data_IF_534038869929
#
_entry.id   IF_534038869929
#
_cell.length_a   1.000
_cell.length_b   1.000
_cell.length_c   1.000
_cell.angle_alpha   90.00
_cell.angle_beta   90.00
_cell.angle_gamma   90.00
#
_symmetry.space_group_name_H-M   'P 1'
#
loop_
_entity.id
_entity.type
_entity.pdbx_description
1 polymer ?
#
# COMPACT_ATOMS: atom_id res chain seq x y z
N UNK A 1 -2.28 -1.26 22.46
CA UNK A 1 -2.70 -1.61 21.08
C UNK A 1 -1.19 -0.93 20.43
N UNK A 2 -0.34 -1.52 19.96
CA UNK A 2 1.18 -0.87 19.47
C UNK A 2 0.53 -0.02 18.29
N UNK A 3 1.06 1.19 17.86
CA UNK A 3 0.80 1.93 16.61
C UNK A 3 0.59 1.13 15.28
N UNK A 4 1.51 -0.11 15.18
CA UNK A 4 1.48 -0.78 13.72
C UNK A 4 -0.13 -1.59 14.09
N UNK A 5 -0.58 -2.10 15.08
CA UNK A 5 -1.89 -2.61 15.02
C UNK A 5 -3.14 -1.98 15.19
N UNK A 6 -2.95 -0.26 15.56
CA UNK A 6 -3.92 0.73 15.13
C UNK A 6 -4.19 0.98 13.76
N UNK A 7 -2.95 0.58 13.06
CA UNK A 7 -3.05 1.62 11.61
C UNK A 7 -3.32 0.34 10.73
N UNK A 8 -3.19 -0.98 11.45
CA UNK A 8 -3.75 -2.00 10.80
C UNK A 8 -4.94 -1.96 10.56
N UNK A 9 -6.08 -1.47 12.35
CA UNK A 9 -7.41 -1.79 12.36
C UNK A 9 -7.73 -0.54 11.50
N UNK A 10 -7.65 0.54 11.61
CA UNK A 10 -7.45 1.78 10.72
C UNK A 10 -8.21 1.46 8.95
N UNK A 11 -7.20 0.64 8.78
CA UNK A 11 -6.99 0.31 7.12
C UNK A 11 -8.44 -1.10 7.03
N UNK A 12 -8.10 -2.01 8.33
CA UNK A 12 -9.28 -2.87 7.91
C UNK A 12 -10.87 -2.24 8.04
N UNK A 13 -11.10 -1.53 8.86
CA UNK A 13 -12.07 -0.26 8.60
C UNK A 13 -12.75 0.40 7.43
N UNK A 14 -11.69 0.64 6.73
CA UNK A 14 -11.70 0.97 5.01
C UNK A 14 -12.95 -0.05 4.19
N UNK A 15 -12.97 -1.19 4.65
CA UNK A 15 -13.31 -1.71 3.63
C UNK A 15 -14.22 -2.99 4.54
N UNK A 16 -14.10 -3.62 6.09
CA UNK A 16 -14.94 -3.80 6.80
C UNK A 16 -15.81 -3.04 7.49
N UNK A 17 -16.64 -2.57 7.85
CA UNK A 17 -18.06 -2.09 8.19
C UNK A 17 -17.88 -2.13 9.42
N UNK A 18 -17.93 -1.91 10.49
CA UNK A 18 -18.40 -2.37 12.22
C UNK A 18 -20.22 -2.71 12.12
N UNK A 19 -20.61 -2.27 11.22
CA UNK A 19 -22.37 -2.60 11.39
C UNK A 19 -22.43 -3.99 10.08
N UNK A 20 -21.57 -4.35 9.61
CA UNK A 20 -21.71 -5.48 8.97
C UNK A 20 -20.58 -7.21 9.46
N UNK A 21 -19.49 -6.58 10.00
CA UNK A 21 -18.23 -7.07 10.64
C UNK A 21 -17.98 -6.62 12.06
N UNK A 22 -17.97 -7.93 13.05
CA UNK A 22 -17.55 -8.10 14.61
C UNK A 22 -16.09 -8.32 14.20
N UNK A 23 -15.16 -7.81 15.00
CA UNK A 23 -13.77 -8.53 15.40
C UNK A 23 -13.59 -8.92 16.35
N UNK A 24 -13.71 -10.24 15.85
CA UNK A 24 -13.94 -11.16 17.24
C UNK A 24 -12.43 -11.67 17.88
N UNK A 25 -11.38 -11.21 17.38
CA UNK A 25 -9.88 -11.24 17.92
C UNK A 25 -9.07 -10.51 16.67
N UNK A 26 -7.70 -10.11 17.64
CA UNK A 26 -6.81 -9.58 17.23
C UNK A 26 -5.58 -9.95 16.64
N UNK A 27 -4.73 -10.40 15.78
CA UNK A 27 -3.63 -11.69 15.95
C UNK A 27 -2.67 -11.07 15.05
N UNK A 28 -1.52 -12.28 14.81
CA UNK A 28 -0.71 -11.96 13.99
C UNK A 28 -0.53 -13.05 13.33
N UNK A 29 -1.23 -13.89 12.83
CA UNK A 29 -1.91 -14.27 11.81
C UNK A 29 -3.17 -15.69 11.67
N UNK A 30 -4.04 -15.02 11.38
CA UNK A 30 -4.04 -13.27 10.77
C UNK A 30 -3.70 -12.61 11.51
N UNK A 31 -3.83 -11.14 10.81
CA UNK A 31 -3.70 -9.76 11.58
C UNK A 31 -5.52 -9.76 12.70
N UNK A 32 -6.31 -9.93 11.82
CA UNK A 32 -7.66 -9.86 12.69
C UNK A 32 -8.24 -11.39 12.35
N UNK A 33 -9.52 -11.32 13.27
CA UNK A 33 -10.62 -12.97 13.06
C UNK A 33 -11.63 -11.96 13.07
N UNK A 34 -12.91 -12.05 11.65
CA UNK A 34 -13.61 -11.25 11.68
C UNK A 34 -15.14 -12.22 11.60
N UNK A 35 -16.51 -12.14 12.40
CA UNK A 35 -17.67 -12.80 11.89
C UNK A 35 -18.55 -11.49 11.09
N UNK A 36 -18.92 -12.18 9.87
CA UNK A 36 -19.61 -11.41 9.71
C UNK A 36 -21.79 -11.62 10.17
N UNK A 37 -22.55 -11.00 9.84
CA UNK A 37 -24.23 -10.99 10.18
C UNK A 37 -24.57 -12.32 10.30
N UNK A 38 -23.98 -13.05 9.37
CA UNK A 38 -24.27 -14.52 9.02
C UNK A 38 -23.58 -15.89 10.07
N UNK A 39 -22.57 -15.29 10.96
CA UNK A 39 -22.21 -15.96 11.83
C UNK A 39 -20.52 -16.39 10.55
N UNK A 40 -20.52 -16.52 9.94
CA UNK A 40 -19.67 -16.93 9.17
C UNK A 40 -17.79 -16.16 9.77
N UNK A 41 -16.95 -16.83 9.98
CA UNK A 41 -15.53 -16.15 10.16
C UNK A 41 -14.38 -16.93 9.58
N UNK A 42 -14.14 -15.62 9.49
CA UNK A 42 -12.96 -15.28 8.59
C UNK A 42 -11.60 -14.55 8.84
N UNK A 43 -10.78 -14.80 8.44
CA UNK A 43 -9.74 -14.03 8.84
C UNK A 43 -9.17 -12.56 7.59
N UNK A 44 -8.95 -11.91 7.84
CA UNK A 44 -7.58 -11.18 7.44
C UNK A 44 -6.40 -10.81 7.71
N UNK A 45 -5.61 -11.12 6.72
CA UNK A 45 -4.26 -10.18 6.72
C UNK A 45 -4.42 -8.83 6.01
N UNK A 46 -3.33 -7.99 6.60
CA UNK A 46 -3.27 -6.39 6.23
C UNK A 46 -1.91 -6.17 5.84
N UNK A 47 -1.85 -5.52 4.85
CA UNK A 47 -0.48 -5.57 4.27
C UNK A 47 -0.20 -4.22 3.83
N UNK A 48 0.52 -3.25 3.71
CA UNK A 48 0.84 -1.88 2.61
C UNK A 48 1.29 -2.12 1.80
N UNK A 49 1.26 -1.57 0.65
CA UNK A 49 2.09 -1.70 -0.61
C UNK A 49 3.22 -0.39 -0.39
N UNK A 50 4.14 -0.37 -1.29
CA UNK A 50 5.24 0.73 -1.06
C UNK A 50 5.77 -0.09 -2.39
N UNK A 51 6.25 0.84 -3.55
CA UNK A 51 6.89 1.26 -4.59
C UNK A 51 8.31 0.90 -4.65
N UNK A 52 9.02 1.30 -3.39
CA UNK A 52 10.58 1.15 -2.79
C UNK A 52 10.29 0.73 -1.30
N UNK A 53 11.85 0.04 -1.10
CA UNK A 53 12.20 0.41 0.58
C UNK A 53 12.19 1.69 0.94
N UNK A 54 12.37 2.61 0.17
CA UNK A 54 12.70 4.13 0.34
C UNK A 54 10.95 4.57 0.55
N UNK A 55 10.27 4.87 -0.11
CA UNK A 55 8.97 4.99 0.31
C UNK A 55 8.12 4.56 1.62
N UNK A 56 8.62 3.15 1.90
CA UNK A 56 8.02 2.21 2.95
C UNK A 56 8.87 3.44 3.92
N UNK A 57 10.14 4.11 4.04
CA UNK A 57 10.67 4.79 4.91
C UNK A 57 9.99 5.98 5.12
N UNK A 58 9.85 6.83 3.85
CA UNK A 58 9.10 8.20 4.19
C UNK A 58 7.85 8.32 4.87
N UNK A 59 7.23 7.00 4.58
CA UNK A 59 5.72 7.06 5.17
C UNK A 59 5.89 6.79 6.46
N UNK A 60 6.73 5.25 7.08
CA UNK A 60 6.63 5.21 8.54
C UNK A 60 7.50 5.65 9.20
N UNK A 61 8.79 6.35 8.89
CA UNK A 61 9.87 7.02 9.69
C UNK A 61 9.29 8.37 10.12
N UNK A 62 8.92 8.73 11.42
CA UNK A 62 8.80 10.44 11.52
C UNK A 62 9.90 10.88 11.25
N UNK A 63 9.52 12.18 10.82
CA UNK A 63 10.86 13.17 10.22
C UNK A 63 11.92 12.50 9.75
N UNK A 64 11.93 11.68 8.49
CA UNK A 64 12.75 11.21 7.94
C UNK A 64 12.98 11.82 6.73
N UNK A 65 11.69 13.07 6.20
CA UNK A 65 12.71 13.52 4.85
C UNK A 65 13.04 14.93 5.93
N UNK A 66 12.69 15.65 6.56
CA UNK A 66 13.64 15.89 7.57
C UNK A 66 14.81 15.86 8.11
N UNK A 67 15.26 14.82 7.91
CA UNK A 67 16.66 14.39 8.20
C UNK A 67 17.52 14.11 7.21
N UNK A 68 17.36 13.81 6.36
CA UNK A 68 17.48 14.02 4.84
C UNK A 68 18.00 15.21 4.66
N UNK A 69 17.06 16.32 4.40
CA UNK A 69 17.20 17.54 4.18
C UNK A 69 18.67 17.95 4.98
N UNK A 70 18.50 17.75 6.07
CA UNK A 70 19.50 18.14 7.63
C UNK A 70 21.16 17.36 7.44
N UNK A 71 20.89 16.56 6.32
CA UNK A 71 21.88 15.81 6.14
C UNK A 71 22.36 14.93 7.70
N UNK A 72 21.45 14.67 8.23
CA UNK A 72 22.18 13.93 9.82
C UNK A 72 21.58 12.70 9.91
N UNK A 73 21.26 11.47 8.74
CA UNK A 73 21.00 10.33 8.71
C UNK A 73 20.46 9.90 7.18
N UNK A 74 21.37 9.31 6.81
CA UNK A 74 20.70 8.32 5.40
C UNK A 74 20.58 7.48 5.35
N UNK A 75 19.89 6.23 4.98
CA UNK A 75 20.23 5.07 5.35
C UNK A 75 21.02 4.60 4.26
N UNK A 76 21.37 3.25 4.44
CA UNK A 76 22.89 2.83 3.67
C UNK A 76 22.08 2.59 2.21
N UNK A 77 20.87 2.28 2.21
CA UNK A 77 20.04 1.56 0.69
C UNK A 77 19.59 3.28 0.19
N UNK A 78 19.82 3.77 0.60
CA UNK A 78 19.16 4.97 0.13
C UNK A 78 20.15 6.21 -0.16
N UNK A 79 21.77 6.03 -0.07
CA UNK A 79 22.94 6.44 -0.21
C UNK A 79 22.74 6.66 -1.97
N UNK A 80 23.13 7.73 -2.65
CA UNK A 80 23.17 7.87 -4.20
C UNK A 80 21.69 7.51 -5.22
N UNK A 81 20.53 7.17 -4.36
CA UNK A 81 19.07 7.26 -4.91
C UNK A 81 18.86 8.30 -4.47
N UNK A 82 18.93 8.83 -3.48
CA UNK A 82 17.90 10.22 -3.15
C UNK A 82 19.04 11.29 -3.26
N UNK A 83 18.42 12.45 -4.24
CA UNK A 83 19.39 13.73 -4.10
C UNK A 83 18.59 14.66 -3.10
N UNK A 84 19.44 15.42 -2.40
CA UNK A 84 18.80 16.94 -2.29
C UNK A 84 19.54 17.73 -2.94
N UNK A 85 18.60 18.48 -3.13
CA UNK A 85 18.57 19.54 -4.25
C UNK A 85 17.55 21.10 -3.84
N UNK A 86 17.71 22.03 -4.40
CA UNK A 86 17.17 23.36 -4.10
C UNK A 86 16.02 23.07 -4.89
N UNK A 87 14.48 23.26 -4.65
CA UNK A 87 13.14 23.28 -5.32
C UNK A 87 12.69 24.98 -4.83
N UNK A 88 12.04 25.48 -6.28
CA UNK A 88 11.41 26.49 -6.44
C UNK A 88 9.95 26.16 -6.95
N UNK A 89 8.95 26.82 -6.58
CA UNK A 89 7.50 26.81 -7.24
C UNK A 89 7.76 27.97 -8.10
N UNK A 90 7.25 27.15 -9.30
CA UNK A 90 6.78 28.37 -10.68
C UNK A 90 5.65 28.70 -10.80
N UNK A 91 5.10 29.58 -11.43
CA UNK A 91 3.92 30.03 -12.32
C UNK A 91 3.78 29.25 -13.57
N UNK A 92 2.36 29.25 -13.82
CA UNK A 92 2.03 28.58 -15.29
C UNK A 92 2.86 29.07 -16.13
N UNK A 93 4.05 30.39 -16.07
CA UNK A 93 4.74 31.16 -17.62
C UNK A 93 6.50 30.54 -17.21
N UNK A 94 6.08 29.59 -15.81
CA UNK A 94 7.30 29.17 -15.58
C UNK A 94 8.50 29.96 -14.72
N UNK A 95 7.71 31.31 -14.52
CA UNK A 95 8.59 32.12 -13.05
C UNK A 95 8.73 31.87 -11.93
N UNK A 96 9.79 32.00 -11.04
CA UNK A 96 9.89 31.41 -9.92
C UNK A 96 9.09 32.46 -9.08
N UNK A 97 8.21 32.13 -7.89
CA UNK A 97 7.48 32.98 -7.00
C UNK A 97 7.38 32.62 -5.94
N UNK A 98 8.40 31.57 -5.19
CA UNK A 98 8.89 31.26 -4.21
C UNK A 98 10.65 31.50 -3.96
N UNK A 99 11.14 31.48 -2.67
CA UNK A 99 12.30 31.44 -2.74
C UNK A 99 13.18 30.04 -2.52
N UNK A 100 14.33 29.45 -2.95
CA UNK A 100 14.97 27.92 -3.33
C UNK A 100 14.22 27.82 -1.44
N UNK A 101 13.63 25.98 -1.65
CA UNK A 101 13.76 25.64 -0.57
C UNK A 101 14.62 24.00 -0.72
N UNK A 102 14.70 23.05 0.36
CA UNK A 102 15.33 22.55 0.12
C UNK A 102 14.35 20.97 -0.38
N UNK A 103 14.72 20.11 -1.25
CA UNK A 103 13.65 18.95 -1.75
C UNK A 103 14.26 18.02 -1.57
N UNK A 104 13.54 16.63 -1.77
CA UNK A 104 14.47 15.47 -2.12
C UNK A 104 13.83 14.94 -3.38
N UNK A 105 14.55 14.87 -4.45
CA UNK A 105 14.46 14.33 -5.57
C UNK A 105 14.74 13.15 -6.10
N UNK A 106 13.59 12.19 -6.16
CA UNK A 106 13.68 10.48 -6.68
C UNK A 106 13.21 10.38 -7.72
N UNK A 107 13.50 9.65 -8.43
CA UNK A 107 12.88 9.25 -9.38
C UNK A 107 11.88 7.71 -8.93
N UNK A 108 10.80 8.08 -9.90
CA UNK A 108 9.77 7.05 -10.09
C UNK A 108 9.95 5.71 -10.06
N UNK A 109 9.55 4.21 -9.67
CA UNK A 109 9.62 3.50 -11.25
C UNK A 109 8.87 3.29 -12.32
N UNK A 110 8.71 2.67 -13.04
CA UNK A 110 7.92 2.23 -14.01
C UNK A 110 6.41 1.37 -13.53
N UNK A 111 5.69 1.72 -14.11
CA UNK A 111 4.46 1.22 -14.20
C UNK A 111 4.69 -0.37 -14.18
N UNK A 112 5.39 -1.29 -15.18
CA UNK A 112 5.78 -2.58 -14.71
C UNK A 112 6.36 -2.77 -13.67
N UNK A 113 7.25 -1.89 -13.58
CA UNK A 113 8.07 -2.50 -11.75
C UNK A 113 7.30 -2.24 -10.58
N UNK A 114 6.35 -1.31 -10.23
CA UNK A 114 5.26 -1.42 -9.60
C UNK A 114 4.47 -2.47 -9.35
N UNK A 115 4.03 -2.80 -10.50
CA UNK A 115 2.54 -4.41 -10.70
C UNK A 115 3.57 -5.49 -10.44
N UNK A 116 4.67 -5.71 -10.66
CA UNK A 116 5.68 -6.55 -9.96
C UNK A 116 6.12 -6.42 -8.73
N UNK A 117 5.75 -5.57 -7.76
CA UNK A 117 6.26 -5.32 -6.48
C UNK A 117 4.67 -5.98 -6.11
N UNK A 118 3.67 -5.34 -6.55
CA UNK A 118 2.02 -5.73 -6.08
C UNK A 118 2.11 -7.96 -6.26
N UNK A 119 2.57 -7.71 -7.50
CA UNK A 119 2.53 -9.54 -7.30
C UNK A 119 3.59 -10.17 -6.50
N UNK A 120 4.87 -9.54 -6.41
CA UNK A 120 5.55 -10.06 -4.78
C UNK A 120 4.91 -10.22 -3.85
N UNK A 121 4.24 -8.69 -3.69
CA UNK A 121 3.58 -8.82 -1.93
C UNK A 121 2.47 -9.58 -1.74
N UNK A 122 1.78 -10.18 -3.10
CA UNK A 122 1.08 -11.79 -3.04
C UNK A 122 1.68 -12.92 -2.98
N UNK A 123 2.93 -12.75 -3.97
CA UNK A 123 3.59 -13.93 -3.60
C UNK A 123 3.82 -14.64 -2.75
N UNK A 124 4.67 -13.53 -2.04
CA UNK A 124 5.24 -13.58 -0.57
C UNK A 124 3.99 -13.92 0.86
N UNK A 125 3.19 -13.22 0.08
CA UNK A 125 1.54 -13.47 1.31
C UNK A 125 1.19 -15.32 0.97
N UNK A 126 1.26 -15.15 0.01
CA UNK A 126 1.20 -17.00 -0.39
C UNK A 126 1.81 -18.23 0.08
N UNK A 127 3.19 -17.81 -0.01
CA UNK A 127 4.06 -18.18 1.25
C UNK A 127 3.67 -18.49 2.37
N UNK A 128 3.37 -17.48 2.92
CA UNK A 128 3.29 -17.17 4.53
C UNK A 128 1.91 -17.89 4.88
N UNK A 129 0.95 -17.62 4.08
CA UNK A 129 -0.76 -18.11 3.91
C UNK A 129 -0.29 -19.97 4.15
N UNK A 130 0.69 -20.73 3.19
CA UNK A 130 0.65 -22.25 3.21
C UNK A 130 1.76 -22.33 4.14
N UNK A 131 2.03 -21.34 4.91
CA UNK A 131 2.97 -21.96 5.89
C UNK A 131 2.41 -21.70 7.31
N UNK A 132 1.87 -20.81 7.81
CA UNK A 132 1.80 -20.26 8.84
C UNK A 132 0.22 -20.42 9.24
N UNK A 133 -0.78 -20.00 8.47
CA UNK A 133 -2.05 -20.29 8.82
C UNK A 133 -2.69 -21.65 8.66
N UNK A 134 -3.40 -21.60 9.78
CA UNK A 134 -4.64 -23.00 10.19
C UNK A 134 -5.38 -23.03 8.39
N UNK A 135 -5.64 -24.16 7.73
CA UNK A 135 -5.57 -24.10 7.04
C UNK A 135 -7.56 -24.70 6.37
N UNK A 136 -7.89 -24.73 7.61
CA UNK A 136 -9.52 -24.61 7.54
C UNK A 136 -10.28 -22.95 7.81
N UNK A 137 -9.12 -22.38 7.98
CA UNK A 137 -9.81 -20.82 8.02
C UNK A 137 -9.46 -20.41 6.49
N UNK A 138 -10.62 -19.67 6.25
CA UNK A 138 -10.81 -18.42 5.04
C UNK A 138 -9.68 -17.36 5.69
N UNK A 139 -9.35 -16.82 4.91
CA UNK A 139 -8.27 -15.69 4.95
C UNK A 139 -8.42 -14.81 3.42
N UNK A 140 -9.19 -13.62 4.25
CA UNK A 140 -9.19 -12.36 2.82
C UNK A 140 -7.30 -11.63 3.28
N UNK A 141 -6.86 -11.39 2.24
CA UNK A 141 -5.52 -9.87 1.98
C UNK A 141 -6.54 -9.17 1.24
N UNK A 142 -5.91 -8.15 2.28
CA UNK A 142 -6.15 -6.79 2.52
C UNK A 142 -4.48 -5.95 2.25
N UNK A 143 -4.60 -5.41 0.38
CA UNK A 143 -3.32 -4.40 0.07
C UNK A 143 -3.92 -2.93 0.73
N UNK A 144 -3.23 -2.32 1.53
CA UNK A 144 -3.51 -0.79 1.18
C UNK A 144 -2.34 0.26 0.44
N UNK A 145 -2.60 0.85 -0.47
CA UNK A 145 -1.73 1.81 -0.84
C UNK A 145 -2.16 3.31 -0.56
N UNK A 146 -1.17 3.94 -0.46
CA UNK A 146 -1.73 5.08 -0.04
C UNK A 146 -1.09 6.04 -0.86
N UNK A 147 -1.27 5.76 -2.56
CA UNK A 147 -1.11 5.90 -3.65
C UNK A 147 0.76 6.17 -4.12
N UNK A 148 1.29 5.15 -3.65
CA UNK A 148 2.67 4.96 -4.66
C UNK A 148 2.26 4.33 -5.66
N UNK A 149 1.61 3.64 -6.03
CA UNK A 149 1.07 2.53 -7.04
C UNK A 149 0.61 3.05 -8.05
N UNK A 150 -0.43 4.40 -7.75
CA UNK A 150 -0.80 4.93 -8.99
C UNK A 150 0.13 6.62 -8.74
N UNK A 151 1.74 6.58 -8.63
CA UNK A 151 2.67 7.83 -8.83
C UNK A 151 2.64 8.11 -9.72
N UNK A 152 2.86 9.42 -10.31
CA UNK A 152 3.89 9.84 -11.15
C UNK A 152 2.64 10.65 -12.27
N UNK A 153 3.32 10.36 -13.78
CA UNK A 153 2.54 10.80 -14.92
C UNK A 153 1.03 10.04 -14.90
N UNK A 154 -0.04 10.83 -15.42
CA UNK A 154 -1.29 10.29 -15.97
C UNK A 154 -1.14 9.22 -16.83
N UNK A 155 0.13 9.10 -17.39
CA UNK A 155 -0.09 7.66 -18.66
C UNK A 155 0.20 6.58 -17.74
N UNK A 156 1.09 6.37 -16.75
CA UNK A 156 1.75 5.65 -16.03
C UNK A 156 0.54 5.50 -14.84
N UNK A 157 -0.59 6.00 -14.06
CA UNK A 157 -1.31 5.81 -13.49
C UNK A 157 -2.60 5.05 -14.25
N UNK A 158 -3.05 5.64 -15.84
CA UNK A 158 -3.75 5.13 -16.56
C UNK A 158 -3.29 3.45 -16.93
N UNK A 159 -2.10 3.14 -17.40
CA UNK A 159 -1.81 1.92 -17.52
C UNK A 159 -1.85 0.96 -16.60
N UNK A 160 -1.73 1.73 -15.50
CA UNK A 160 -1.76 0.31 -13.84
C UNK A 160 -3.02 0.38 -13.68
N UNK A 161 -3.81 1.10 -14.18
CA UNK A 161 -5.16 0.89 -13.57
C UNK A 161 -6.13 -0.15 -14.65
N UNK A 162 -5.81 0.67 -15.86
CA UNK A 162 -6.39 -0.65 -16.83
C UNK A 162 -5.71 -2.18 -16.73
N UNK A 163 -4.55 -2.83 -15.90
CA UNK A 163 -4.13 -3.46 -15.66
C UNK A 163 -5.23 -4.34 -14.29
N UNK A 164 -4.82 -3.72 -13.61
CA UNK A 164 -5.67 -4.26 -12.41
C UNK A 164 -7.53 -3.92 -12.47
N UNK A 165 -8.08 -3.35 -13.63
CA UNK A 165 -9.39 -3.94 -13.87
C UNK A 165 -9.30 -4.97 -14.56
N UNK A 166 -8.19 -5.17 -15.57
CA UNK A 166 -8.76 -6.59 -16.47
C UNK A 166 -8.21 -7.71 -15.37
N UNK A 167 -7.30 -7.36 -14.34
CA UNK A 167 -7.25 -8.72 -13.47
C UNK A 167 -8.48 -8.35 -12.81
N UNK A 168 -9.05 -7.76 -12.01
CA UNK A 168 -10.59 -7.87 -11.32
C UNK A 168 -11.46 -8.72 -12.02
N UNK A 169 -11.48 -7.99 -13.69
CA UNK A 169 -12.46 -8.92 -14.54
C UNK A 169 -12.74 -10.15 -14.71
N UNK A 170 -10.83 -10.48 -14.80
CA UNK A 170 -10.61 -11.86 -15.50
C UNK A 170 -10.24 -13.00 -14.22
N UNK A 171 -10.61 -11.96 -12.96
CA UNK A 171 -10.35 -12.82 -11.31
C UNK A 171 -9.60 -14.11 -12.13
N UNK A 172 -8.19 -13.75 -12.53
CA UNK A 172 -7.09 -15.59 -13.14
C UNK A 172 -6.32 -15.49 -11.97
N UNK A 173 -6.35 -14.85 -10.87
CA UNK A 173 -4.97 -14.67 -9.97
C UNK A 173 -5.21 -16.17 -9.18
N UNK A 174 -4.47 -16.63 -8.73
CA UNK A 174 -3.98 -18.00 -8.41
C UNK A 174 -3.33 -17.44 -7.13
N UNK A 175 -4.17 -18.31 -5.94
CA UNK A 175 -4.16 -17.26 -4.57
C UNK A 175 -4.61 -18.38 -3.44
N UNK A 176 -4.49 -18.70 -2.02
CA UNK A 176 -5.08 -19.77 -1.36
C UNK A 176 -5.86 -18.54 -0.43
N UNK A 177 -5.46 -17.01 -0.70
CA UNK A 177 -6.59 -16.49 0.14
C UNK A 177 -7.87 -16.26 -0.18
N UNK A 178 -8.75 -16.21 0.42
CA UNK A 178 -10.51 -16.42 -0.22
C UNK A 178 -10.12 -14.87 -1.39
N UNK A 179 -10.38 -14.03 -0.70
CA UNK A 179 -10.23 -12.27 -1.53
C UNK A 179 -8.63 -11.52 -1.98
N UNK A 180 -8.54 -11.11 -2.31
CA UNK A 180 -6.91 -10.38 -2.78
C UNK A 180 -8.18 -8.65 -2.60
N UNK A 181 -8.03 -7.99 -2.06
CA UNK A 181 -8.84 -7.19 -2.14
C UNK A 181 -7.53 -5.41 -1.55
N UNK A 182 -7.29 -4.69 -3.07
CA UNK A 182 -6.45 -3.89 -2.82
C UNK A 182 -7.30 -2.61 -2.76
N UNK A 183 -6.34 -1.67 -2.14
CA UNK A 183 -7.40 -0.16 -1.60
C UNK A 183 -6.39 0.98 -1.90
N UNK A 184 -7.05 1.56 -2.89
CA UNK A 184 -6.08 2.76 -3.26
C UNK A 184 -6.32 4.16 -2.60
N UNK A 185 -5.80 4.99 -2.24
CA UNK A 185 -5.69 6.01 -1.60
C UNK A 185 -5.55 7.01 -2.89
N UNK A 186 -6.55 7.82 -2.98
CA UNK A 186 -6.92 8.53 -4.17
C UNK A 186 -6.18 10.44 -3.18
N UNK A 187 -6.05 11.00 -4.38
CA UNK A 187 -5.40 12.38 -3.68
C UNK A 187 -6.25 13.50 -3.15
N UNK A 188 -7.84 12.93 -3.27
CA UNK A 188 -9.16 13.81 -2.82
C UNK A 188 -9.18 12.91 -1.69
N UNK A 189 -8.11 12.18 -0.82
CA UNK A 189 -8.71 11.32 0.23
C UNK A 189 -9.77 10.28 0.11
N UNK A 190 -10.57 9.87 -1.10
CA UNK A 190 -11.24 8.95 -1.38
C UNK A 190 -10.33 7.79 -1.28
N UNK A 191 -11.19 6.41 -2.02
CA UNK A 191 -10.05 5.23 -1.87
C UNK A 191 -10.78 4.56 -2.76
N UNK A 192 -10.54 4.12 -3.98
CA UNK A 192 -10.49 2.91 -4.71
C UNK A 192 -10.72 1.32 -4.33
N UNK A 193 -11.17 0.98 -4.57
CA UNK A 193 -11.48 -0.89 -3.94
C UNK A 193 -11.37 -1.61 -5.32
N UNK A 194 -10.69 -2.43 -5.75
CA UNK A 194 -9.95 -3.22 -6.53
C UNK A 194 -10.33 -4.82 -6.13
N UNK A 195 -10.88 -5.18 -6.59
CA UNK A 195 -11.46 -7.04 -6.25
C UNK A 195 -9.97 -7.72 -7.16
N UNK A 196 -9.11 -8.28 -6.13
CA UNK A 196 -7.97 -8.73 -7.53
C UNK A 196 -8.45 -10.12 -7.49
N UNK A 197 -8.85 -10.74 -6.68
CA UNK A 197 -9.28 -11.96 -6.28
C UNK A 197 -10.33 -12.32 -5.77
N UNK A 198 -11.70 -13.25 -6.39
CA UNK A 198 -12.60 -13.73 -5.22
C UNK A 198 -12.99 -15.00 -5.83
N UNK A 199 -13.57 -15.87 -4.60
CA UNK A 199 -13.75 -17.30 -5.37
C UNK A 199 -15.52 -17.27 -4.35
#
# INVERSE_FOLDING_TARGET
MDKKKRNELTILRKVYSETEYEIIREGESPDFTLSDKKNNVFGVEVTKYFDTPTSARFKNISNYTEKLINSKFIHKQDIGILEVGEIVKVDDNGKEISSPDKGILRELPQSVERINVLKNIISRKNIKHTQQYDKSMQIDLLIYDSGDLTAGLEIQRHQILNYLQKQEKANTLVSPFREIILLIEESNKSTMKILLKSI
#
